data_IF_757535801473
#
_entry.id   IF_757535801473
#
_cell.length_a   1.000
_cell.length_b   1.000
_cell.length_c   1.000
_cell.angle_alpha   90.00
_cell.angle_beta   90.00
_cell.angle_gamma   90.00
#
_symmetry.space_group_name_H-M   'P 1'
#
loop_
_entity.id
_entity.type
_entity.pdbx_description
1 polymer ?
#
# COMPACT_ATOMS: atom_id res chain seq x y z
N UNK A 1 5.62 10.10 2.10
CA UNK A 1 7.23 9.89 2.09
C UNK A 1 8.08 10.67 1.33
N UNK A 2 9.33 10.90 2.12
CA UNK A 2 10.49 11.76 1.42
C UNK A 2 11.30 10.75 1.20
N UNK A 3 12.13 10.73 0.11
CA UNK A 3 12.65 10.09 -0.39
C UNK A 3 13.68 10.86 -1.57
N UNK A 4 15.15 10.58 -1.74
CA UNK A 4 16.08 10.36 -2.35
C UNK A 4 16.94 9.87 -2.86
N UNK A 5 17.27 9.90 -4.06
CA UNK A 5 17.60 9.22 -4.58
C UNK A 5 19.14 9.49 -5.57
N UNK A 6 20.06 8.83 -5.68
CA UNK A 6 21.37 8.58 -6.80
C UNK A 6 20.78 8.76 -8.12
N UNK A 7 21.37 10.18 -9.01
CA UNK A 7 19.87 10.14 -10.28
C UNK A 7 20.61 8.62 -10.77
N UNK A 8 21.90 8.30 -10.81
CA UNK A 8 22.51 6.85 -11.57
C UNK A 8 20.98 6.06 -11.45
N UNK A 9 20.75 5.68 -10.00
CA UNK A 9 19.97 4.57 -9.73
C UNK A 9 18.69 4.24 -10.20
N UNK A 10 18.66 5.60 -10.61
CA UNK A 10 16.83 6.13 -11.00
C UNK A 10 16.69 6.37 -12.73
N UNK A 11 17.89 6.51 -13.29
CA UNK A 11 17.57 6.50 -14.87
C UNK A 11 17.03 5.83 -16.18
N UNK A 12 16.88 4.49 -15.51
CA UNK A 12 16.14 3.66 -16.05
C UNK A 12 14.37 3.62 -15.11
N UNK A 13 14.78 3.90 -14.02
CA UNK A 13 12.84 3.65 -13.41
C UNK A 13 12.03 4.97 -13.93
N UNK A 14 10.65 4.76 -13.96
CA UNK A 14 9.99 5.19 -13.92
C UNK A 14 8.30 5.76 -12.98
N UNK A 15 7.72 5.61 -12.34
CA UNK A 15 6.51 5.41 -11.43
C UNK A 15 5.90 4.94 -12.44
N UNK A 16 5.06 4.10 -11.56
CA UNK A 16 4.14 2.72 -12.19
C UNK A 16 2.91 3.52 -12.57
N UNK A 17 2.42 3.97 -13.88
CA UNK A 17 1.09 4.10 -13.57
C UNK A 17 0.13 3.71 -13.63
N UNK A 18 0.15 2.42 -13.60
CA UNK A 18 -0.80 0.90 -12.51
C UNK A 18 -1.43 1.78 -11.50
N UNK A 19 -0.65 2.42 -11.03
CA UNK A 19 -1.04 2.71 -9.10
C UNK A 19 -2.70 3.47 -9.16
N UNK A 20 -3.27 3.00 -8.54
CA UNK A 20 -4.52 4.11 -7.81
C UNK A 20 -4.58 4.65 -7.24
N UNK A 21 -5.69 5.95 -7.65
CA UNK A 21 -5.65 7.41 -6.69
C UNK A 21 -6.08 8.05 -7.49
N UNK A 22 -6.69 9.27 -7.31
CA UNK A 22 -7.10 10.27 -8.43
C UNK A 22 -6.35 11.59 -7.53
N UNK A 23 -5.45 11.63 -6.84
CA UNK A 23 -3.81 12.88 -6.53
C UNK A 23 -2.90 11.60 -6.27
N UNK A 24 -2.99 11.55 -4.98
CA UNK A 24 -1.06 10.70 -4.62
C UNK A 24 -1.82 9.07 -4.58
N UNK A 25 -1.09 8.73 -5.46
CA UNK A 25 -1.10 6.88 -5.35
C UNK A 25 -0.08 6.19 -4.25
N UNK A 26 -0.95 6.28 -3.21
CA UNK A 26 -0.66 5.15 -2.05
C UNK A 26 0.53 3.83 -2.22
N UNK A 27 1.66 4.25 -2.09
CA UNK A 27 2.58 3.37 -2.31
C UNK A 27 3.54 3.56 -3.43
N UNK A 28 3.15 4.95 -3.89
CA UNK A 28 4.56 5.04 -4.97
C UNK A 28 5.83 5.10 -5.00
N UNK A 29 5.69 5.10 -3.31
CA UNK A 29 7.30 5.50 -3.26
C UNK A 29 7.61 3.98 -2.89
N UNK A 30 7.11 3.03 -2.26
CA UNK A 30 7.59 1.49 -2.22
C UNK A 30 8.03 1.45 -3.47
N UNK A 31 6.51 1.42 -4.40
CA UNK A 31 6.77 0.95 -5.94
C UNK A 31 8.33 1.14 -6.72
N UNK A 32 8.68 2.43 -6.01
CA UNK A 32 9.90 3.04 -6.44
C UNK A 32 10.94 2.53 -5.90
N UNK A 33 10.89 2.37 -4.83
CA UNK A 33 11.88 2.27 -4.56
C UNK A 33 12.29 0.75 -3.97
N UNK A 34 11.51 -0.21 -4.54
CA UNK A 34 11.50 -1.45 -4.79
C UNK A 34 11.99 -1.63 -6.33
N UNK A 35 11.69 -0.93 -6.95
CA UNK A 35 12.33 -0.89 -8.51
C UNK A 35 13.90 -0.46 -8.14
N UNK A 36 14.37 0.45 -7.33
CA UNK A 36 15.85 0.79 -6.63
C UNK A 36 16.73 -0.51 -6.41
N UNK A 37 16.07 -0.94 -5.48
CA UNK A 37 16.18 -2.49 -4.68
C UNK A 37 16.70 -3.16 -6.08
N UNK A 38 15.76 -3.66 -6.74
CA UNK A 38 15.63 -4.29 -7.71
C UNK A 38 16.80 -4.27 -8.99
N UNK A 39 17.27 -3.22 -9.41
CA UNK A 39 17.81 -2.58 -10.22
C UNK A 39 19.33 -2.74 -8.96
N UNK A 40 19.94 -3.60 -8.28
CA UNK A 40 21.27 -3.62 -7.49
C UNK A 40 21.86 -2.69 -6.53
N UNK A 41 20.80 -1.75 -6.23
CA UNK A 41 21.03 -0.71 -5.28
C UNK A 41 20.62 -0.92 -3.90
N UNK A 42 21.42 -0.47 -3.02
CA UNK A 42 20.99 -0.64 -1.49
C UNK A 42 20.09 0.71 -1.10
N UNK A 43 18.61 0.30 -0.57
CA UNK A 43 17.48 1.43 0.21
C UNK A 43 18.50 1.62 1.59
N UNK A 44 18.18 2.28 2.43
CA UNK A 44 18.59 2.86 3.63
C UNK A 44 17.41 3.70 3.96
N UNK A 45 16.97 3.38 5.19
CA UNK A 45 16.50 4.28 6.22
C UNK A 45 17.70 4.80 7.04
N UNK A 46 17.58 6.63 7.35
CA UNK A 46 17.96 7.20 7.98
C UNK A 46 17.17 7.91 9.25
N UNK A 47 17.09 7.48 9.87
CA UNK A 47 16.31 8.18 11.39
C UNK A 47 16.48 9.56 11.46
N UNK A 48 17.48 10.14 11.75
CA UNK A 48 18.56 11.54 11.48
C UNK A 48 17.94 12.62 10.04
N UNK A 49 17.65 11.91 9.23
CA UNK A 49 17.46 12.19 8.18
C UNK A 49 15.79 12.66 7.87
N UNK A 50 15.62 13.48 8.89
CA UNK A 50 13.84 14.20 9.25
C UNK A 50 13.71 15.50 8.47
N UNK A 51 12.43 15.37 7.92
CA UNK A 51 12.15 16.92 6.76
C UNK A 51 10.82 17.46 7.45
N UNK A 52 10.60 18.08 8.01
CA UNK A 52 9.10 18.93 8.29
C UNK A 52 8.38 18.40 7.05
N UNK A 53 7.42 17.73 7.18
CA UNK A 53 6.19 17.87 6.32
C UNK A 53 5.22 19.06 6.59
N UNK A 54 4.79 19.89 5.70
CA UNK A 54 3.49 20.98 6.22
C UNK A 54 2.85 20.24 5.19
N UNK A 55 1.74 19.77 5.67
CA UNK A 55 0.48 18.96 4.73
C UNK A 55 -0.70 20.17 4.30
N UNK A 56 -0.73 19.49 3.21
CA UNK A 56 -1.97 20.60 2.80
C UNK A 56 -3.19 19.75 2.62
N UNK A 57 -4.15 20.54 2.74
CA UNK A 57 -5.61 19.83 2.41
C UNK A 57 -5.34 19.24 1.37
N UNK A 58 -5.68 18.13 0.92
CA UNK A 58 -6.35 17.00 0.23
C UNK A 58 -8.09 17.12 -0.34
N UNK A 59 -8.78 17.83 -1.23
CA UNK A 59 -10.12 17.76 -1.51
C UNK A 59 -9.74 16.88 -2.35
N UNK A 60 -11.37 15.77 -1.92
CA UNK A 60 -11.63 14.56 -3.24
C UNK A 60 -11.78 13.24 -2.30
N UNK A 61 -11.49 12.26 -2.71
CA UNK A 61 -11.85 10.73 -2.22
C UNK A 61 -11.28 10.51 -1.49
N UNK A 62 -9.67 11.01 -1.56
CA UNK A 62 -8.59 10.60 -0.72
C UNK A 62 -8.30 11.64 0.19
N UNK A 63 -9.19 12.28 1.77
CA UNK A 63 -8.93 13.17 2.47
C UNK A 63 -7.71 12.88 3.53
N UNK A 64 -6.89 13.64 3.18
CA UNK A 64 -5.40 12.98 4.09
C UNK A 64 -5.64 12.25 5.52
N UNK A 65 -6.76 13.23 6.33
CA UNK A 65 -7.29 12.90 7.66
C UNK A 65 -8.19 11.65 7.56
N UNK A 66 -8.93 11.07 6.82
CA UNK A 66 -9.85 10.24 6.40
C UNK A 66 -9.72 9.43 5.44
N UNK A 67 -9.77 8.07 5.92
CA UNK A 67 -9.51 6.77 4.97
C UNK A 67 -10.77 6.43 4.33
N UNK A 68 -11.42 6.64 3.48
CA UNK A 68 -12.61 6.64 2.94
C UNK A 68 -12.67 4.59 1.99
N UNK A 69 -13.53 4.05 2.33
CA UNK A 69 -13.68 2.58 1.81
C UNK A 69 -12.68 2.36 -0.05
N UNK A 70 -13.04 3.22 -0.59
CA UNK A 70 -12.57 3.58 -1.80
C UNK A 70 -11.02 4.13 -1.78
N UNK A 71 -10.34 4.94 -1.13
CA UNK A 71 -9.00 4.48 -0.72
C UNK A 71 -7.93 4.01 -0.41
N UNK A 72 -9.32 2.95 0.49
CA UNK A 72 -8.68 2.13 1.23
C UNK A 72 -8.45 0.79 0.46
N UNK A 73 -9.52 0.37 -0.57
CA UNK A 73 -9.30 -0.41 -1.85
C UNK A 73 -8.21 0.10 -2.77
N UNK A 74 -8.20 0.90 -2.94
CA UNK A 74 -7.27 1.80 -4.44
C UNK A 74 -5.49 1.29 -3.36
N UNK A 75 -5.76 1.77 -2.36
CA UNK A 75 -4.28 1.35 -1.34
C UNK A 75 -4.06 -0.37 -1.29
N UNK A 76 -4.33 -1.18 -0.63
CA UNK A 76 -4.70 -2.12 -0.72
C UNK A 76 -4.51 -3.23 -2.49
N UNK A 77 -4.90 -2.17 -3.42
CA UNK A 77 -4.41 -2.98 -4.46
C UNK A 77 -3.48 -1.92 -5.19
N UNK A 78 -2.97 -1.20 -4.91
CA UNK A 78 -1.09 -0.58 -5.12
C UNK A 78 -0.56 -1.90 -3.94
N UNK A 79 -0.60 -1.74 -3.30
CA UNK A 79 0.06 -2.98 -2.46
C UNK A 79 0.17 -4.05 -2.83
N UNK A 80 -0.61 -4.79 -3.48
CA UNK A 80 -0.90 -6.32 -3.55
C UNK A 80 -0.07 -6.39 -4.89
N UNK A 81 -0.31 -4.90 -5.71
CA UNK A 81 -0.03 -5.21 -6.88
C UNK A 81 1.65 -4.89 -6.88
N UNK A 82 2.33 -4.22 -6.06
CA UNK A 82 3.85 -3.90 -5.90
C UNK A 82 4.58 -5.12 -5.21
N UNK A 83 3.66 -5.89 -4.38
CA UNK A 83 3.86 -7.22 -3.73
C UNK A 83 4.45 -8.35 -4.86
N UNK A 84 3.34 -8.63 -5.49
CA UNK A 84 3.33 -9.47 -6.74
C UNK A 84 4.36 -9.46 -7.93
N UNK A 85 4.65 -7.82 -8.43
CA UNK A 85 5.71 -7.23 -9.17
C UNK A 85 7.13 -7.64 -8.70
N UNK A 86 7.12 -7.15 -7.25
CA UNK A 86 8.75 -7.02 -6.50
C UNK A 86 8.97 -8.47 -5.92
N UNK A 87 8.22 -9.31 -5.55
CA UNK A 87 8.67 -10.31 -4.15
C UNK A 87 8.71 -11.63 -5.58
N UNK A 88 9.54 -12.75 -5.27
CA UNK A 88 9.63 -14.01 -5.13
C UNK A 88 8.14 -14.65 -5.32
N UNK A 89 8.26 -16.06 -6.10
CA UNK A 89 7.06 -16.71 -6.41
C UNK A 89 6.37 -16.93 -4.74
N UNK A 90 7.54 -17.60 -3.93
CA UNK A 90 6.95 -17.97 -2.49
C UNK A 90 6.38 -16.66 -1.82
N UNK A 91 7.24 -15.76 -1.17
CA UNK A 91 7.27 -14.34 -1.11
C UNK A 91 6.01 -13.89 -1.42
N UNK A 92 5.52 -13.67 -2.18
CA UNK A 92 4.31 -13.15 -2.88
C UNK A 92 3.03 -13.67 -2.38
N UNK A 93 2.86 -15.43 -2.36
CA UNK A 93 2.19 -16.46 -1.74
C UNK A 93 1.95 -15.94 -0.06
N UNK A 94 3.26 -16.25 0.39
CA UNK A 94 3.05 -15.75 1.63
C UNK A 94 2.52 -14.61 2.14
N UNK A 95 2.99 -13.34 1.84
CA UNK A 95 2.64 -12.19 2.03
C UNK A 95 0.91 -11.82 1.35
N UNK A 96 0.41 -12.67 0.42
CA UNK A 96 -1.13 -12.67 0.29
C UNK A 96 -1.90 -13.17 1.22
N UNK A 97 -1.37 -14.42 1.43
CA UNK A 97 -2.00 -15.09 2.78
C UNK A 97 -1.98 -14.61 4.07
N UNK A 98 -0.76 -13.55 4.40
CA UNK A 98 -0.98 -13.35 5.57
C UNK A 98 -1.48 -11.98 5.57
N UNK A 99 -1.80 -11.22 4.38
CA UNK A 99 -2.98 -9.84 4.33
C UNK A 99 -4.25 -10.55 4.36
N UNK A 100 -4.46 -11.36 4.28
CA UNK A 100 -5.64 -12.17 4.12
C UNK A 100 -5.95 -12.79 5.16
N UNK A 101 -5.01 -13.30 6.04
CA UNK A 101 -5.71 -14.14 7.68
C UNK A 101 -5.44 -12.53 8.64
N UNK A 102 -4.14 -12.20 8.44
CA UNK A 102 -3.67 -11.41 9.99
C UNK A 102 -3.84 -9.79 9.44
N UNK A 103 -3.04 -9.32 8.39
CA UNK A 103 -3.08 -8.22 7.79
C UNK A 103 -2.41 -7.20 8.97
N UNK A 104 -3.06 -5.85 8.34
CA UNK A 104 -2.33 -4.95 9.51
C UNK A 104 -3.94 -3.94 10.30
N UNK A 105 -3.72 -3.53 11.27
CA UNK A 105 -5.11 -2.19 11.75
C UNK A 105 -5.31 -1.68 10.37
N UNK A 106 -4.37 -1.02 9.58
CA UNK A 106 -4.48 0.09 7.73
C UNK A 106 -5.30 -0.94 6.96
N UNK A 107 -4.30 -2.15 6.66
CA UNK A 107 -5.36 -2.81 6.10
C UNK A 107 -5.69 -4.85 6.56
N UNK A 108 -6.81 -4.46 7.16
CA UNK A 108 -7.14 -5.60 8.19
C UNK A 108 -7.70 -6.88 6.77
N UNK A 109 -6.82 -8.17 7.84
CA UNK A 109 -6.85 -9.36 7.25
C UNK A 109 -8.24 -9.63 8.49
N UNK A 110 -8.86 -10.94 8.13
CA UNK A 110 -9.69 -11.29 9.06
C UNK A 110 -9.48 -11.25 10.36
N UNK A 111 -8.32 -11.92 11.10
CA UNK A 111 -8.18 -11.29 12.48
C UNK A 111 -8.48 -9.83 13.01
N UNK A 112 -7.61 -8.96 12.07
CA UNK A 112 -8.11 -7.93 12.84
C UNK A 112 -9.43 -6.76 12.28
N UNK A 113 -10.12 -7.93 11.50
CA UNK A 113 -11.54 -7.30 11.13
C UNK A 113 -12.30 -7.49 12.32
N UNK A 114 -12.01 -8.63 12.49
CA UNK A 114 -12.55 -9.60 14.04
C UNK A 114 -12.31 -8.73 15.27
N UNK A 115 -11.34 -8.78 15.87
CA UNK A 115 -10.96 -7.99 16.89
C UNK A 115 -11.32 -6.58 16.56
N UNK A 116 -11.63 -5.64 15.33
CA UNK A 116 -12.24 -4.09 15.36
C UNK A 116 -14.03 -4.53 15.44
N UNK A 117 -13.71 -5.83 14.96
CA UNK A 117 -16.22 -5.80 15.29
C UNK A 117 -16.49 -5.90 16.60
N UNK A 118 -14.88 -6.41 17.70
CA UNK A 118 -15.18 -7.08 18.92
C UNK A 118 -15.05 -5.71 19.75
N UNK A 119 -14.19 -4.65 18.85
CA UNK A 119 -13.62 -3.16 20.00
C UNK A 119 -14.30 -2.31 19.83
N UNK A 120 -14.76 -2.23 18.69
CA UNK A 120 -15.58 -0.59 18.21
C UNK A 120 -16.42 -0.33 17.58
N UNK A 121 -17.68 -1.64 18.38
CA UNK A 121 -19.17 -1.63 18.52
C UNK A 121 -19.62 -1.50 17.56
N UNK A 122 -18.89 -1.38 16.18
CA UNK A 122 -19.35 -1.55 14.81
C UNK A 122 -18.73 -2.64 13.88
N UNK A 123 -19.38 -4.13 14.15
CA UNK A 123 -19.19 -4.89 13.42
C UNK A 123 -19.01 -4.82 12.01
N UNK A 124 -20.18 -3.85 11.07
CA UNK A 124 -20.66 -3.41 10.19
C UNK A 124 -19.36 -2.55 9.49
N UNK A 125 -19.25 -1.80 9.93
CA UNK A 125 -18.02 -0.74 9.57
C UNK A 125 -16.55 -1.72 9.49
N UNK A 126 -16.04 -2.93 10.68
CA UNK A 126 -15.00 -3.53 10.40
C UNK A 126 -15.24 -4.86 9.43
N UNK A 127 -16.19 -5.36 9.03
CA UNK A 127 -16.67 -5.96 7.67
C UNK A 127 -16.22 -4.88 6.73
N UNK A 128 -16.47 -3.98 6.57
CA UNK A 128 -16.93 -3.05 5.07
C UNK A 128 -15.57 -2.82 4.77
N UNK A 129 -14.30 -2.41 6.09
CA UNK A 129 -12.82 -2.39 5.94
C UNK A 129 -12.37 -3.27 5.10
N UNK A 130 -12.71 -4.69 5.98
CA UNK A 130 -12.04 -5.37 5.38
C UNK A 130 -12.68 -6.02 3.93
N UNK A 131 -13.82 -6.18 3.52
CA UNK A 131 -14.48 -6.17 2.31
C UNK A 131 -13.45 -5.55 0.98
N UNK A 132 -13.85 -4.08 1.20
CA UNK A 132 -12.60 -2.99 0.65
C UNK A 132 -10.98 -3.45 0.32
N UNK A 133 -10.34 -3.75 1.34
CA UNK A 133 -9.49 -4.32 1.61
C UNK A 133 -9.25 -5.17 0.63
N UNK A 134 -9.91 -6.58 0.57
CA UNK A 134 -9.80 -7.58 0.30
C UNK A 134 -10.39 -7.67 -1.29
N UNK A 135 -11.32 -7.14 -1.72
CA UNK A 135 -11.45 -6.43 -3.18
C UNK A 135 -10.22 -5.92 -3.93
N UNK A 136 -9.22 -4.73 -3.18
CA UNK A 136 -8.05 -4.45 -3.77
C UNK A 136 -6.93 -5.09 -4.02
N UNK A 137 -7.04 -6.08 -3.23
CA UNK A 137 -6.24 -7.05 -3.25
C UNK A 137 -6.19 -8.00 -4.43
N UNK A 138 -7.67 -8.93 -4.31
CA UNK A 138 -7.46 -9.42 -5.45
C UNK A 138 -8.05 -8.46 -6.63
N UNK A 139 -8.49 -7.55 -6.98
CA UNK A 139 -7.99 -7.18 -8.22
C UNK A 139 -6.68 -6.89 -8.97
N UNK A 140 -5.87 -6.40 -7.88
CA UNK A 140 -4.36 -6.42 -8.20
C UNK A 140 -3.77 -8.21 -8.60
N UNK A 141 -4.69 -8.92 -8.11
CA UNK A 141 -4.16 -10.41 -8.41
C UNK A 141 -4.00 -10.83 -9.89
N UNK A 142 -5.55 -9.96 -9.91
CA UNK A 142 -6.49 -10.45 -11.64
C UNK A 142 -5.53 -9.23 -12.56
N UNK A 143 -5.04 -8.11 -12.49
CA UNK A 143 -4.35 -7.19 -12.94
C UNK A 143 -2.89 -8.09 -13.49
N UNK A 144 -2.07 -8.53 -13.44
CA UNK A 144 -1.03 -9.42 -13.21
C UNK A 144 -1.24 -10.84 -13.56
N UNK A 145 -2.52 -11.55 -14.00
CA UNK A 145 -2.53 -13.00 -14.37
C UNK A 145 -2.64 -12.96 -15.84
#
# INVERSE_FOLDING_TARGET
>A
ANMSYRRAAIGSLRFDARLRGSGAQTHNDMAFSMGVKRAGWKLVYDPLVAVDHYPATRPGEDPRNAQTLASMRNAAFNLHLILRGHLSPLHRETAWWWYALVGTHVYPGLLHAGLGALRAGSPGDAFARWRAVRNGAREARRALA
#
